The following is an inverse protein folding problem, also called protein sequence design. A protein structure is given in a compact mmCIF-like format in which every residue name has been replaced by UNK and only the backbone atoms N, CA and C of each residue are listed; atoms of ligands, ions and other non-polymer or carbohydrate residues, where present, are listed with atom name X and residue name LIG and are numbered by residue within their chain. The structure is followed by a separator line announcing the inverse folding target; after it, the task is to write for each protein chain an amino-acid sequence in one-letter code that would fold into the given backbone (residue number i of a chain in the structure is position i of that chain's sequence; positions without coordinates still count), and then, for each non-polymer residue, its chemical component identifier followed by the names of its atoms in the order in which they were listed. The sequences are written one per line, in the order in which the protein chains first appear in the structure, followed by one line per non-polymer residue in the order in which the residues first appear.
data_IF_269636707722
#
_entry.id   IF_269636707722
#
_cell.length_a   1.000
_cell.length_b   1.000
_cell.length_c   1.000
_cell.angle_alpha   90.00
_cell.angle_beta   90.00
_cell.angle_gamma   90.00
#
_symmetry.space_group_name_H-M   'P 1'
#
loop_
_entity.id
_entity.type
_entity.pdbx_description
1 polymer ?
#
# COMPACT_ATOMS: atom_id res chain seq x y z
N UNK A 1 -0.51 -8.41 -13.20
CA UNK A 1 0.20 -7.54 -12.91
C UNK A 1 -0.22 -6.64 -11.63
N UNK A 2 0.13 -7.24 -10.02
CA UNK A 2 -0.85 -7.00 -9.28
C UNK A 2 0.24 -5.57 -8.78
N UNK A 3 0.07 -4.73 -9.08
CA UNK A 3 0.87 -3.72 -8.36
C UNK A 3 -1.11 -2.55 -8.30
N UNK A 4 -1.20 -2.77 -7.11
CA UNK A 4 -2.36 -1.50 -6.64
C UNK A 4 -1.76 -0.87 -6.65
N UNK A 5 -1.10 0.32 -6.88
CA UNK A 5 -0.22 1.33 -6.56
C UNK A 5 -0.90 2.79 -7.42
N UNK A 6 -1.81 2.09 -8.09
CA UNK A 6 -3.29 3.24 -8.66
C UNK A 6 -4.64 2.86 -8.60
N UNK A 7 -5.17 2.93 -7.51
CA UNK A 7 -6.31 2.96 -7.06
C UNK A 7 -7.11 4.23 -7.84
N UNK A 8 -6.72 4.16 -9.09
CA UNK A 8 -8.02 5.35 -9.79
C UNK A 8 -9.45 3.94 -9.17
N UNK A 9 -10.14 5.17 -8.29
CA UNK A 9 -11.31 4.46 -7.80
C UNK A 9 -12.40 4.22 -8.49
N UNK A 10 -12.01 2.77 -9.14
CA UNK A 10 -12.79 2.18 -10.44
C UNK A 10 -13.82 1.60 -9.96
N UNK A 11 -15.42 2.53 -9.61
CA UNK A 11 -16.72 2.05 -8.93
C UNK A 11 -17.14 1.10 -9.85
N UNK A 12 -16.72 1.00 -11.08
CA UNK A 12 -17.38 -0.19 -11.95
C UNK A 12 -16.80 -1.68 -11.59
N UNK A 13 -15.63 -1.84 -10.84
CA UNK A 13 -15.22 -2.96 -10.28
C UNK A 13 -16.21 -3.54 -9.49
N UNK A 14 -17.49 -2.64 -8.82
CA UNK A 14 -17.94 -3.02 -7.72
C UNK A 14 -19.93 -3.55 -8.35
N UNK A 15 -20.15 -5.00 -7.98
CA UNK A 15 -21.47 -5.09 -8.84
C UNK A 15 -22.45 -4.25 -8.44
N UNK A 16 -22.42 -3.70 -7.22
CA UNK A 16 -23.58 -2.75 -6.55
C UNK A 16 -22.42 -1.81 -5.36
N UNK A 17 -23.25 -0.49 -5.55
CA UNK A 17 -22.78 0.46 -4.64
C UNK A 17 -23.99 1.20 -3.48
N UNK A 18 -25.02 0.06 -3.75
CA UNK A 18 -26.20 0.58 -3.04
C UNK A 18 -25.84 0.05 -1.49
N UNK A 19 -26.28 1.26 -0.45
CA UNK A 19 -25.91 0.98 0.92
C UNK A 19 -24.52 1.42 1.13
N UNK A 20 -23.50 1.63 0.68
CA UNK A 20 -22.36 2.85 1.14
C UNK A 20 -22.90 4.15 1.05
N UNK A 21 -22.54 4.63 2.22
CA UNK A 21 -22.30 5.52 2.75
C UNK A 21 -20.74 6.74 3.44
N UNK A 22 -21.15 7.96 2.59
CA UNK A 22 -19.86 8.75 2.60
C UNK A 22 -18.87 8.54 4.31
N UNK A 23 -17.76 8.32 3.81
CA UNK A 23 -17.10 8.29 4.51
C UNK A 23 -16.65 9.33 5.86
N UNK A 24 -16.33 9.53 6.67
CA UNK A 24 -16.23 10.65 7.43
C UNK A 24 -14.54 10.26 8.68
N UNK A 25 -14.41 11.69 8.82
CA UNK A 25 -12.84 12.02 9.09
C UNK A 25 -12.89 13.26 10.08
N UNK A 26 -12.22 13.29 11.35
CA UNK A 26 -11.67 13.91 12.35
C UNK A 26 -9.75 14.15 12.14
N UNK A 27 -9.54 15.85 12.21
CA UNK A 27 -8.26 15.91 12.29
C UNK A 27 -7.89 17.10 13.20
N UNK A 28 -6.99 17.08 14.23
CA UNK A 28 -6.48 18.56 15.40
C UNK A 28 -5.41 17.83 15.36
N UNK A 29 -4.23 19.52 15.39
CA UNK A 29 -3.32 19.58 15.25
C UNK A 29 -3.39 20.51 16.40
N UNK A 30 -1.75 20.38 17.22
CA UNK A 30 -1.13 21.75 17.95
C UNK A 30 0.39 21.64 17.48
N UNK A 31 0.48 22.95 17.75
CA UNK A 31 2.51 23.48 17.22
C UNK A 31 2.39 25.00 17.82
N UNK A 32 3.85 25.28 17.66
CA UNK A 32 4.31 26.47 18.19
C UNK A 32 5.60 26.27 17.38
N UNK A 33 5.57 27.67 17.09
CA UNK A 33 6.54 28.55 15.44
C UNK A 33 7.59 29.47 16.73
N UNK A 34 8.82 29.49 16.86
CA UNK A 34 9.51 31.03 17.23
C UNK A 34 10.50 31.57 16.26
N UNK A 35 10.35 31.96 16.03
CA UNK A 35 10.92 33.66 14.99
C UNK A 35 11.77 34.21 15.87
N UNK A 36 12.89 34.15 15.16
CA UNK A 36 14.07 35.44 15.38
C UNK A 36 14.33 36.50 14.65
N UNK A 37 15.26 37.52 15.35
CA UNK A 37 15.59 38.48 14.17
C UNK A 37 16.62 38.22 13.37
N UNK A 38 17.13 37.15 13.20
CA UNK A 38 18.67 36.90 12.20
C UNK A 38 17.87 36.20 11.21
N UNK A 39 16.37 35.59 11.02
CA UNK A 39 15.62 35.12 10.03
C UNK A 39 15.35 33.37 9.92
N UNK A 40 15.71 33.10 11.43
CA UNK A 40 15.50 31.44 11.56
C UNK A 40 14.01 31.29 12.44
N UNK A 41 13.37 30.51 11.53
CA UNK A 41 11.92 30.10 12.31
C UNK A 41 12.50 28.65 12.81
N UNK A 42 11.72 28.25 14.07
CA UNK A 42 12.18 26.94 14.58
C UNK A 42 10.18 26.77 14.92
N UNK A 43 9.74 25.48 14.62
CA UNK A 43 8.41 24.98 14.19
C UNK A 43 8.22 23.54 14.84
N UNK A 44 7.47 23.51 15.30
CA UNK A 44 6.95 21.98 15.73
C UNK A 44 5.53 21.53 16.00
N UNK A 45 5.13 20.80 15.04
CA UNK A 45 3.56 20.48 15.27
C UNK A 45 3.68 19.01 15.40
N UNK A 46 2.10 18.48 16.36
CA UNK A 46 1.80 17.64 16.73
C UNK A 46 0.55 17.32 15.97
N UNK A 47 -0.15 16.11 15.23
CA UNK A 47 -1.03 15.45 14.79
C UNK A 47 -2.04 14.56 15.09
N UNK A 48 -3.16 14.60 15.06
CA UNK A 48 -3.74 13.50 15.32
C UNK A 48 -4.71 12.81 14.25
N UNK A 49 -5.24 12.31 13.49
CA UNK A 49 -6.28 12.14 12.42
C UNK A 49 -7.34 10.68 12.64
N UNK A 50 -8.38 10.79 12.23
CA UNK A 50 -9.20 9.59 12.70
C UNK A 50 -10.24 9.83 11.17
N UNK A 51 -9.91 8.09 10.26
CA UNK A 51 -10.99 8.15 9.47
C UNK A 51 -11.59 7.12 9.32
N UNK A 52 -13.06 7.40 9.62
CA UNK A 52 -14.04 6.17 9.76
C UNK A 52 -15.21 5.57 8.50
N UNK A 53 -15.65 4.51 8.68
CA UNK A 53 -16.69 3.91 7.72
C UNK A 53 -15.52 4.35 5.83
N UNK A 54 -14.50 4.37 6.02
CA UNK A 54 -13.57 3.73 4.85
C UNK A 54 -14.12 2.77 4.03
N UNK A 55 -13.98 3.08 2.44
CA UNK A 55 -14.82 1.76 1.51
C UNK A 55 -13.91 1.44 1.15
N UNK A 56 -13.88 0.44 1.38
CA UNK A 56 -13.07 -0.86 0.94
C UNK A 56 -13.70 -2.00 0.55
N UNK A 57 -12.83 -2.79 -0.42
CA UNK A 57 -13.64 -4.32 -0.81
C UNK A 57 -13.50 -4.89 0.29
N UNK A 58 -15.01 -5.99 -0.11
CA UNK A 58 -14.57 -6.63 1.20
C UNK A 58 -13.55 -8.16 0.72
N UNK A 59 -13.63 -8.29 2.16
CA UNK A 59 -12.72 -9.91 1.57
C UNK A 59 -12.82 -10.66 2.74
N UNK A 60 -13.25 -12.22 2.58
CA UNK A 60 -13.90 -13.37 2.74
C UNK A 60 -13.04 -14.51 2.56
N UNK A 61 -13.07 -15.86 3.42
CA UNK A 61 -13.02 -16.84 2.92
C UNK A 61 -13.78 -17.52 2.23
N UNK A 62 -13.32 -17.48 1.17
CA UNK A 62 -14.43 -18.94 -0.01
C UNK A 62 -13.32 -19.72 -0.49
N UNK A 63 -14.40 -20.64 -1.16
CA UNK A 63 -13.94 -22.01 -1.72
C UNK A 63 -13.61 -21.26 -2.74
N UNK A 64 -12.02 -21.47 -3.66
CA UNK A 64 -11.37 -22.03 -4.75
C UNK A 64 -11.03 -22.64 -5.00
N UNK A 65 -10.76 -22.89 -6.41
CA UNK A 65 -9.88 -23.90 -7.41
C UNK A 65 -8.46 -24.03 -7.06
N UNK A 66 -7.68 -24.49 -6.36
CA UNK A 66 -6.01 -24.19 -6.59
C UNK A 66 -5.67 -25.98 -6.75
N UNK A 67 -4.32 -25.44 -7.36
CA UNK A 67 -3.71 -26.62 -7.49
C UNK A 67 -2.98 -27.52 -6.49
N UNK A 68 -3.27 -28.43 -6.22
CA UNK A 68 -2.43 -29.49 -5.05
C UNK A 68 -1.66 -30.12 -4.88
N UNK A 69 -0.42 -30.28 -4.71
CA UNK A 69 0.66 -31.11 -5.25
C UNK A 69 0.64 -32.73 -4.62
N UNK A 70 0.17 -33.51 -5.52
CA UNK A 70 0.54 -34.57 -5.59
C UNK A 70 1.75 -35.77 -5.40
N UNK A 71 2.68 -35.55 -6.40
CA UNK A 71 3.92 -36.38 -7.25
C UNK A 71 4.69 -35.95 -7.98
N UNK A 72 5.93 -36.29 -8.17
CA UNK A 72 6.48 -35.97 -9.10
C UNK A 72 7.34 -34.78 -9.23
N UNK A 73 7.77 -34.24 -10.26
CA UNK A 73 8.92 -32.91 -10.06
C UNK A 73 7.99 -31.64 -10.17
N UNK A 74 8.12 -30.90 -9.35
CA UNK A 74 7.48 -29.66 -8.78
C UNK A 74 7.15 -28.56 -10.18
N UNK A 75 7.98 -28.69 -11.37
CA UNK A 75 8.11 -27.88 -12.14
C UNK A 75 6.97 -28.45 -13.13
N UNK A 76 6.17 -29.63 -12.81
CA UNK A 76 5.19 -29.96 -14.49
C UNK A 76 3.60 -30.09 -13.64
N UNK A 77 2.72 -29.47 -15.03
CA UNK A 77 1.26 -29.65 -14.68
C UNK A 77 0.82 -30.76 -13.70
N UNK A 78 1.12 -31.56 -14.22
CA UNK A 78 0.87 -33.21 -14.19
C UNK A 78 1.37 -33.41 -12.60
N UNK A 79 1.83 -33.10 -11.61
CA UNK A 79 2.41 -33.14 -10.56
C UNK A 79 1.10 -32.57 -9.45
N UNK A 80 0.55 -31.89 -10.22
CA UNK A 80 -0.60 -31.19 -9.26
C UNK A 80 -2.33 -31.55 -9.60
N UNK A 81 -3.10 -31.76 -8.60
CA UNK A 81 -4.47 -31.94 -9.07
C UNK A 81 -4.94 -30.86 -8.99
N UNK A 82 -6.34 -30.68 -9.11
CA UNK A 82 -7.08 -29.24 -9.17
C UNK A 82 -8.21 -29.71 -8.07
N UNK A 83 -7.82 -28.83 -6.82
CA UNK A 83 -8.97 -29.44 -5.15
C UNK A 83 -9.57 -28.04 -5.60
N UNK A 84 -10.51 -28.42 -4.33
CA UNK A 84 -11.38 -26.75 -3.75
C UNK A 84 -10.54 -26.94 -2.70
N UNK A 85 -9.96 -25.79 -2.62
CA UNK A 85 -9.86 -25.29 -0.97
C UNK A 85 -9.91 -23.75 -0.30
N UNK A 86 -10.25 -23.64 0.80
CA UNK A 86 -10.66 -22.59 1.31
C UNK A 86 -9.49 -20.96 1.17
N UNK A 87 -9.78 -20.18 0.72
CA UNK A 87 -9.01 -19.04 0.39
C UNK A 87 -9.82 -17.93 0.86
N UNK A 88 -8.41 -17.12 1.36
CA UNK A 88 -8.84 -15.60 1.72
C UNK A 88 -8.71 -14.88 0.52
N UNK A 89 -9.62 -14.17 -0.30
CA UNK A 89 -9.82 -13.45 -1.02
C UNK A 89 -10.70 -12.34 -0.99
N UNK A 90 -10.10 -11.05 -1.66
CA UNK A 90 -11.25 -9.74 -2.82
C UNK A 90 -12.44 -10.61 -3.29
N UNK A 91 -13.82 -9.88 -2.70
CA UNK A 91 -15.04 -9.61 -3.51
C UNK A 91 -15.33 -8.67 -4.24
N UNK A 92 -16.00 -9.05 -4.64
CA UNK A 92 -16.46 -7.89 -5.87
C UNK A 92 -17.85 -6.99 -5.22
N UNK A 93 -17.63 -6.75 -4.09
CA UNK A 93 -18.39 -5.75 -3.35
C UNK A 93 -17.29 -4.73 -2.72
N UNK A 94 -18.13 -3.29 -1.98
CA UNK A 94 -17.79 -2.60 -1.39
C UNK A 94 -18.11 -2.84 -0.01
N UNK A 95 -17.63 -2.23 1.15
CA UNK A 95 -17.95 -1.92 2.23
C UNK A 95 -17.19 -0.83 3.14
N UNK A 96 -18.19 -0.17 3.88
CA UNK A 96 -17.93 1.01 4.92
C UNK A 96 -17.39 -0.11 6.09
N UNK A 97 -15.96 -0.76 5.59
CA UNK A 97 -15.37 -1.34 6.77
C UNK A 97 -13.90 -1.68 7.38
N UNK A 98 -13.22 0.08 7.23
CA UNK A 98 -12.38 0.19 7.91
C UNK A 98 -12.73 1.94 8.46
N UNK A 99 -11.79 1.56 9.09
CA UNK A 99 -11.14 2.53 9.86
C UNK A 99 -9.97 3.12 9.85
N UNK A 100 -8.94 4.16 10.02
CA UNK A 100 -7.61 4.73 9.77
C UNK A 100 -7.49 5.74 11.04
N UNK A 101 -6.36 5.44 11.91
CA UNK A 101 -5.88 6.17 12.88
C UNK A 101 -4.69 6.61 12.55
N UNK A 102 -4.06 7.95 12.14
CA UNK A 102 -2.85 8.50 12.32
C UNK A 102 -2.47 9.58 12.78
N UNK A 103 -1.12 9.19 13.84
CA UNK A 103 -0.46 10.11 14.52
C UNK A 103 0.64 10.67 14.29
N UNK A 104 0.75 11.70 14.54
CA UNK A 104 2.49 11.90 14.32
C UNK A 104 3.07 13.88 14.92
N UNK A 105 4.42 13.44 14.42
CA UNK A 105 5.11 14.84 15.27
C UNK A 105 5.76 15.46 13.91
N UNK A 106 6.24 16.80 13.49
CA UNK A 106 6.65 17.25 12.71
C UNK A 106 7.63 18.38 13.17
N UNK A 107 8.92 18.27 12.70
CA UNK A 107 9.68 19.40 13.31
C UNK A 107 10.07 20.26 12.00
N UNK A 108 10.11 21.41 12.10
CA UNK A 108 10.72 22.32 10.74
C UNK A 108 11.95 23.44 11.19
N UNK A 109 12.81 23.70 11.22
CA UNK A 109 13.67 25.07 11.10
C UNK A 109 13.88 25.46 9.30
N UNK A 110 13.84 27.15 9.93
CA UNK A 110 13.63 27.64 8.24
C UNK A 110 14.93 29.20 8.79
N UNK A 111 15.45 29.19 7.61
CA UNK A 111 16.20 30.47 7.35
C UNK A 111 15.78 31.24 6.16
N UNK A 112 15.57 32.13 6.37
CA UNK A 112 15.03 33.32 5.61
C UNK A 112 16.48 34.74 5.27
N UNK A 113 16.34 35.17 4.42
CA UNK A 113 17.27 36.34 4.11
C UNK A 113 16.31 37.65 4.32
N UNK A 114 17.54 38.00 5.08
CA UNK A 114 17.15 39.12 6.20
C UNK A 114 18.07 40.16 6.14
N UNK A 115 19.00 40.40 6.15
CA UNK A 115 20.34 41.33 5.67
C UNK A 115 20.73 40.93 3.96
N UNK A 116 21.11 42.10 4.03
CA UNK A 116 21.77 41.65 1.94
C UNK A 116 22.76 40.84 2.59
N UNK A 117 23.44 40.79 3.37
CA UNK A 117 24.84 39.94 3.55
C UNK A 117 24.43 38.69 3.63
N UNK A 118 22.89 37.94 4.19
CA UNK A 118 22.61 36.83 3.80
C UNK A 118 22.78 36.27 2.57
N UNK A 119 23.84 35.42 2.43
CA UNK A 119 24.07 34.76 1.17
C UNK A 119 23.14 33.33 1.06
N UNK A 120 22.32 32.49 2.35
CA UNK A 120 21.99 31.71 1.65
C UNK A 120 20.34 31.87 2.55
N UNK A 121 19.16 31.05 2.19
CA UNK A 121 18.32 30.81 2.87
C UNK A 121 17.89 28.97 2.34
N UNK A 122 17.05 28.62 3.39
CA UNK A 122 16.75 26.97 3.40
C UNK A 122 15.61 26.98 4.36
N UNK A 123 15.05 25.39 3.82
CA UNK A 123 14.65 24.82 5.22
C UNK A 123 15.24 23.31 5.17
N UNK A 124 14.67 22.65 6.42
CA UNK A 124 14.70 21.50 6.60
C UNK A 124 13.76 21.25 7.39
N UNK A 125 12.83 20.17 6.98
CA UNK A 125 11.39 19.81 8.07
C UNK A 125 11.35 17.68 7.97
N UNK A 126 10.91 17.53 9.03
CA UNK A 126 11.21 16.17 9.14
C UNK A 126 9.80 15.71 9.65
N UNK A 127 9.48 14.75 9.75
CA UNK A 127 7.94 14.34 10.21
C UNK A 127 8.46 12.68 10.59
N UNK A 128 8.23 12.47 11.66
CA UNK A 128 7.91 11.06 12.48
C UNK A 128 6.64 11.08 12.31
N UNK A 129 5.87 9.85 11.83
CA UNK A 129 4.64 9.80 11.56
C UNK A 129 4.33 8.17 11.86
N UNK A 130 2.99 7.48 12.57
CA UNK A 130 2.01 6.59 12.12
C UNK A 130 0.88 6.43 11.86
N UNK A 131 0.71 5.56 10.90
CA UNK A 131 -1.08 5.37 10.39
C UNK A 131 -1.13 3.53 10.35
N UNK A 132 -2.38 3.63 10.78
CA UNK A 132 -2.72 1.83 11.29
C UNK A 132 -4.29 2.10 10.38
N UNK A 133 -4.33 0.96 10.10
CA UNK A 133 -5.74 0.64 9.48
C UNK A 133 -6.44 -0.61 10.57
N UNK A 134 -7.89 -0.21 10.77
CA UNK A 134 -8.26 -1.37 11.37
C UNK A 134 -9.31 -1.58 10.36
N UNK A 135 -9.40 -3.23 10.67
CA UNK A 135 -10.77 -3.48 9.47
C UNK A 135 -11.23 -4.98 9.93
N UNK A 136 -12.36 -5.67 9.29
CA UNK A 136 -12.76 -6.82 10.18
C UNK A 136 -12.08 -7.73 8.73
N UNK A 137 -11.75 -8.64 9.42
CA UNK A 137 -11.27 -9.56 8.20
C UNK A 137 -11.55 -11.08 9.18
N UNK A 138 -11.81 -12.00 8.25
CA UNK A 138 -11.97 -13.88 8.89
C UNK A 138 -12.68 -13.01 10.24
N UNK A 139 -14.00 -12.50 10.00
CA UNK A 139 -14.61 -12.36 11.84
C UNK A 139 -13.99 -11.82 12.98
N UNK A 140 -12.83 -11.66 12.46
CA UNK A 140 -11.84 -10.71 13.47
C UNK A 140 -11.42 -9.34 13.49
N UNK A 141 -11.25 -8.55 14.09
CA UNK A 141 -11.31 -7.37 14.36
C UNK A 141 -9.60 -6.94 14.19
N UNK A 142 -8.96 -6.75 12.78
CA UNK A 142 -7.23 -6.54 13.04
C UNK A 142 -6.83 -5.49 12.48
N UNK A 143 -5.67 -4.87 12.85
CA UNK A 143 -5.06 -3.48 12.60
C UNK A 143 -3.73 -4.20 11.95
N UNK A 144 -3.46 -3.54 11.08
CA UNK A 144 -2.07 -3.14 10.04
C UNK A 144 -1.92 -1.80 9.66
N UNK A 145 -0.76 -1.76 9.37
CA UNK A 145 0.03 -0.46 8.86
C UNK A 145 -0.87 -0.29 7.65
N UNK A 146 -0.98 1.28 7.52
CA UNK A 146 -1.88 1.63 6.30
C UNK A 146 -1.34 1.69 5.26
N UNK A 147 -1.37 1.39 3.99
CA UNK A 147 -0.39 1.33 2.64
C UNK A 147 0.03 2.89 2.46
N UNK A 148 -0.21 3.99 2.90
CA UNK A 148 0.41 5.22 2.77
C UNK A 148 1.07 5.19 3.77
N UNK A 149 1.35 4.54 5.30
CA UNK A 149 1.95 4.76 6.46
C UNK A 149 3.50 4.91 5.83
N UNK A 150 3.57 6.10 6.16
CA UNK A 150 5.16 6.49 6.03
C UNK A 150 5.94 6.73 7.46
N UNK A 151 6.61 6.23 7.66
CA UNK A 151 7.26 6.42 9.02
C UNK A 151 8.12 7.65 9.22
N UNK A 152 9.04 7.64 8.44
CA UNK A 152 9.83 8.79 8.39
C UNK A 152 9.85 9.22 7.35
N UNK A 153 9.74 10.95 7.07
CA UNK A 153 9.76 11.87 6.12
C UNK A 153 10.65 12.83 6.27
N UNK A 154 11.93 13.14 5.83
CA UNK A 154 12.52 13.81 5.35
C UNK A 154 12.32 14.79 4.27
N UNK A 155 12.56 16.18 4.58
CA UNK A 155 12.59 17.26 3.00
C UNK A 155 13.47 18.21 3.88
N UNK A 156 14.58 18.50 2.88
CA UNK A 156 15.50 19.89 2.36
C UNK A 156 15.23 20.91 1.29
N UNK A 157 15.72 21.94 1.25
CA UNK A 157 15.87 23.16 0.59
C UNK A 157 16.31 23.68 0.88
N UNK A 158 17.69 24.62 0.05
CA UNK A 158 18.42 25.10 0.52
C UNK A 158 18.72 26.15 -1.15
N UNK A 159 18.76 27.50 -0.67
CA UNK A 159 19.03 28.30 -1.53
C UNK A 159 20.41 29.08 -1.68
N UNK A 160 21.46 29.02 -2.27
CA UNK A 160 22.58 29.96 -1.68
C UNK A 160 23.01 31.08 -2.92
N UNK A 161 23.17 32.17 -2.71
CA UNK A 161 24.41 33.07 -3.62
C UNK A 161 25.25 32.86 -4.03
N UNK A 162 26.11 32.67 -5.30
CA UNK A 162 27.15 32.02 -5.31
C UNK A 162 27.99 33.47 -5.89
N UNK A 163 26.79 34.66 -6.26
CA UNK A 163 27.75 35.81 -6.93
C UNK A 163 26.50 36.89 -7.68
N UNK A 164 27.22 37.77 -7.73
CA UNK A 164 26.17 38.47 -8.73
C UNK A 164 25.25 38.36 -9.67
N UNK A 165 23.93 37.98 -9.54
CA UNK A 165 23.11 37.47 -10.41
C UNK A 165 23.45 35.69 -10.41
N UNK A 166 24.20 35.24 -9.45
CA UNK A 166 24.31 33.23 -9.71
C UNK A 166 23.45 32.80 -8.58
N UNK A 167 22.01 32.42 -8.68
CA UNK A 167 21.11 31.64 -7.54
C UNK A 167 21.27 30.00 -7.25
N UNK A 168 22.29 28.90 -6.82
CA UNK A 168 21.97 27.83 -6.78
C UNK A 168 21.00 27.14 -5.82
N UNK A 169 20.21 26.34 -6.36
CA UNK A 169 19.00 25.91 -5.55
C UNK A 169 19.40 24.17 -6.08
N UNK A 170 18.71 23.87 -4.37
CA UNK A 170 18.86 22.25 -4.58
C UNK A 170 17.35 22.07 -3.55
N UNK A 171 16.42 20.86 -3.80
CA UNK A 171 16.01 20.15 -3.12
C UNK A 171 16.51 18.61 -3.32
N UNK A 172 16.48 18.21 -1.51
CA UNK A 172 16.24 16.81 -1.83
C UNK A 172 15.16 16.18 -0.65
N UNK A 173 14.88 15.31 -1.13
CA UNK A 173 13.22 14.55 -0.11
C UNK A 173 13.83 12.91 0.17
N UNK A 174 13.64 12.47 1.08
CA UNK A 174 13.65 11.04 2.05
C UNK A 174 12.51 10.65 2.51
N UNK A 175 11.98 9.74 2.15
CA UNK A 175 11.42 8.88 3.20
C UNK A 175 11.44 7.36 3.05
N UNK A 176 11.03 6.96 4.53
CA UNK A 176 11.27 5.37 4.54
C UNK A 176 10.04 4.79 3.84
N UNK A 177 10.03 3.75 3.28
CA UNK A 177 9.19 2.73 1.99
C UNK A 177 8.05 2.45 3.01
N UNK A 178 7.02 2.33 2.06
CA UNK A 178 5.59 2.15 2.12
C UNK A 178 5.18 0.86 2.86
N UNK A 179 4.46 0.30 3.64
CA UNK A 179 4.14 -1.09 4.04
C UNK A 179 3.53 -1.90 2.82
N UNK A 180 4.32 -2.83 2.54
CA UNK A 180 3.72 -4.29 1.46
C UNK A 180 2.88 -5.14 2.00
N UNK A 181 2.06 -6.00 1.33
CA UNK A 181 1.95 -7.50 1.79
C UNK A 181 2.93 -8.53 0.84
N UNK A 182 3.67 -8.94 1.44
CA UNK A 182 4.84 -9.91 0.93
C UNK A 182 3.92 -10.89 0.16
N UNK A 183 4.57 -11.79 -1.18
CA UNK A 183 4.06 -12.70 -1.40
C UNK A 183 4.92 -13.55 -0.60
N UNK A 184 4.32 -14.54 -0.26
CA UNK A 184 4.49 -15.59 0.93
C UNK A 184 5.13 -17.24 0.47
N UNK A 185 4.33 -17.55 -0.50
CA UNK A 185 4.46 -18.59 -1.33
C UNK A 185 3.66 -18.57 -2.72
N UNK A 186 4.12 -19.77 -3.41
CA UNK A 186 3.49 -19.35 -4.98
C UNK A 186 2.42 -20.75 -5.27
N UNK A 187 1.09 -20.39 -5.85
CA UNK A 187 0.37 -21.82 -6.11
C UNK A 187 0.15 -21.80 -8.00
N UNK A 188 -0.42 -23.47 -8.28
CA UNK A 188 -0.28 -23.42 -9.70
C UNK A 188 -1.15 -22.60 -10.28
N UNK A 189 -1.34 -21.98 -10.99
CA UNK A 189 -2.56 -21.38 -12.14
C UNK A 189 -3.38 -22.40 -12.62
N UNK A 190 -4.75 -22.57 -11.39
CA UNK A 190 -5.83 -22.65 -12.27
C UNK A 190 -6.51 -22.39 -13.09
N UNK A 191 -6.70 -22.81 -14.53
CA UNK A 191 -7.59 -22.52 -15.58
C UNK A 191 -8.68 -23.66 -16.18
N UNK A 192 -9.38 -23.01 -17.22
CA UNK A 192 -10.51 -23.95 -17.86
C UNK A 192 -9.62 -24.10 -19.51
N UNK A 193 -9.86 -25.29 -19.93
CA UNK A 193 -9.50 -26.09 -20.87
C UNK A 193 -10.61 -26.78 -21.64
N UNK A 194 -10.85 -27.00 -22.63
CA UNK A 194 -11.82 -27.70 -23.64
C UNK A 194 -11.23 -28.88 -23.71
N UNK A 195 -12.07 -29.96 -23.82
CA UNK A 195 -11.69 -31.06 -23.69
C UNK A 195 -11.65 -31.67 -25.13
N UNK A 196 -10.42 -32.22 -25.67
CA UNK A 196 -9.87 -32.42 -26.62
C UNK A 196 -10.52 -33.75 -27.64
N UNK A 197 -11.61 -34.21 -27.05
CA UNK A 197 -12.26 -35.15 -27.65
C UNK A 197 -13.95 -34.93 -27.69
N UNK A 198 -13.97 -33.73 -26.80
CA UNK A 198 -15.52 -33.06 -26.90
C UNK A 198 -15.14 -31.51 -26.76
N UNK A 199 -15.21 -30.78 -27.45
CA UNK A 199 -15.45 -29.22 -27.51
C UNK A 199 -16.48 -28.30 -27.06
N UNK A 200 -17.42 -29.43 -26.56
CA UNK A 200 -18.72 -28.66 -25.41
C UNK A 200 -18.01 -29.06 -23.63
N UNK A 201 -17.22 -29.70 -23.48
CA UNK A 201 -16.97 -30.03 -21.82
C UNK A 201 -16.00 -29.22 -21.65
N UNK A 202 -16.28 -28.87 -20.55
CA UNK A 202 -14.64 -27.71 -19.89
C UNK A 202 -14.52 -28.11 -18.42
N UNK A 203 -13.18 -28.83 -18.75
CA UNK A 203 -11.95 -29.04 -18.00
C UNK A 203 -11.43 -28.14 -16.81
N UNK A 204 -11.47 -28.00 -15.39
CA UNK A 204 -10.57 -27.22 -15.23
C UNK A 204 -8.62 -27.92 -15.15
N UNK A 205 -8.19 -27.10 -15.22
CA UNK A 205 -6.50 -27.90 -15.51
C UNK A 205 -5.81 -26.89 -14.71
N UNK A 206 -4.45 -27.23 -14.65
CA UNK A 206 -3.18 -26.81 -14.21
C UNK A 206 -2.62 -26.01 -15.42
N UNK A 207 -2.61 -24.93 -15.47
CA UNK A 207 -2.37 -23.96 -16.97
C UNK A 207 -0.76 -24.23 -16.72
N UNK A 208 -0.16 -24.59 -18.00
CA UNK A 208 1.11 -24.66 -18.03
C UNK A 208 1.62 -24.04 -19.47
N UNK A 209 2.99 -23.68 -19.52
CA UNK A 209 3.53 -23.32 -20.79
C UNK A 209 3.45 -24.46 -21.76
N UNK A 210 2.70 -23.92 -23.06
CA UNK A 210 2.77 -24.40 -24.60
C UNK A 210 4.41 -25.28 -24.77
N UNK A 211 5.16 -24.46 -24.21
CA UNK A 211 6.25 -24.97 -25.42
C UNK A 211 7.67 -25.77 -24.34
N UNK A 212 7.03 -25.64 -23.07
CA UNK A 212 8.32 -26.43 -21.82
C UNK A 212 7.24 -27.05 -21.17
N UNK A 213 5.91 -27.17 -21.19
CA UNK A 213 5.18 -28.28 -20.17
C UNK A 213 5.22 -27.69 -18.63
N UNK A 214 5.82 -26.17 -18.39
CA UNK A 214 5.90 -26.11 -16.69
C UNK A 214 4.94 -25.29 -16.12
N UNK A 215 4.02 -25.83 -15.04
CA UNK A 215 3.29 -25.23 -14.62
C UNK A 215 3.54 -24.05 -14.59
N UNK A 216 2.54 -23.30 -14.45
CA UNK A 216 2.49 -21.60 -14.46
C UNK A 216 1.93 -21.29 -13.39
N UNK A 217 2.80 -20.26 -12.32
CA UNK A 217 2.36 -20.03 -10.92
C UNK A 217 2.29 -18.94 -10.62
N UNK A 218 0.96 -18.25 -9.64
CA UNK A 218 1.02 -16.89 -8.77
C UNK A 218 1.13 -17.10 -7.80
N UNK A 219 1.46 -15.81 -7.21
CA UNK A 219 2.07 -15.56 -5.96
C UNK A 219 0.72 -15.84 -5.05
N UNK A 220 1.34 -16.26 -3.82
CA UNK A 220 -0.10 -16.12 -2.55
C UNK A 220 0.52 -15.30 -1.58
N UNK A 221 -0.44 -14.87 -1.26
CA UNK A 221 -0.41 -13.37 0.14
C UNK A 221 -0.65 -13.98 1.06
N UNK A 222 -1.12 -15.04 1.59
CA UNK A 222 -2.23 -15.80 2.62
C UNK A 222 -2.74 -15.17 3.38
N UNK A 223 -3.05 -15.45 4.58
CA UNK A 223 -4.20 -14.42 5.26
C UNK A 223 -4.16 -13.35 5.81
N UNK A 224 -5.16 -12.62 6.84
CA UNK A 224 -5.02 -11.19 6.82
C UNK A 224 -3.81 -10.86 7.41
N UNK A 225 -3.07 -11.59 8.30
CA UNK A 225 -2.13 -11.63 9.21
C UNK A 225 -0.60 -11.25 8.02
N UNK A 226 -0.69 -11.59 7.17
CA UNK A 226 0.19 -10.60 6.07
C UNK A 226 -0.11 -9.56 5.26
N UNK A 227 -1.01 -8.55 5.86
CA UNK A 227 -1.74 -7.50 5.08
C UNK A 227 -0.07 -6.56 5.50
N UNK A 228 0.00 -5.94 4.97
CA UNK A 228 1.31 -4.58 5.18
C UNK A 228 2.18 -5.22 6.23
N UNK A 229 2.84 -5.98 6.31
CA UNK A 229 3.29 -7.14 7.48
C UNK A 229 5.24 -6.35 6.93
N UNK A 230 5.04 -6.33 5.71
CA UNK A 230 6.70 -5.56 5.40
C UNK A 230 6.73 -4.28 4.49
N UNK A 231 8.09 -3.72 4.95
CA UNK A 231 8.08 -2.22 4.18
C UNK A 231 9.18 -2.80 2.69
N UNK A 232 9.12 -1.32 2.00
CA UNK A 232 10.14 -0.95 0.76
C UNK A 232 11.05 -0.76 1.70
N UNK A 233 12.19 -0.94 0.65
CA UNK A 233 13.76 0.14 1.23
C UNK A 233 13.32 1.47 0.83
N UNK A 234 13.93 2.29 1.60
CA UNK A 234 13.65 3.98 1.61
C UNK A 234 15.24 4.20 0.11
#
# INVERSE_FOLDING_TARGET
KFLDGSRVFDLMQYRTLEGLISPVGWHANAGFERKNRRGFSLAFEGFWKNFEKLITRKADIRSRLVGDYITGPPALSESYEVVTAMRFQPALEAENGSSVDAVGIQGRLEKRRVTMDDRWAGWISYTLSRAEEERMAQGTLRRFPFEYDRQHSLSVGINVRLGKGLTFSSRWQYGSGFPYTPAISVEPMVGQAVDDFDSTTIRNVILSDPETGYARFVPTFGGPENFNSARYPA
#
